data_IF_455343690327
#
_entry.id   IF_455343690327
#
_cell.length_a   1.000
_cell.length_b   1.000
_cell.length_c   1.000
_cell.angle_alpha   90.00
_cell.angle_beta   90.00
_cell.angle_gamma   90.00
#
_symmetry.space_group_name_H-M   'P 1'
#
loop_
_entity.id
_entity.type
_entity.pdbx_description
1 polymer ?
#
# COMPACT_ATOMS: atom_id res chain seq x y z
N UNK A 1 10.93 -17.35 -16.77
CA UNK A 1 10.05 -16.38 -17.86
C UNK A 1 9.86 -15.20 -17.06
N UNK A 2 10.39 -14.22 -17.76
CA UNK A 2 10.53 -12.84 -17.96
C UNK A 2 9.31 -12.16 -17.05
N UNK A 3 9.86 -11.54 -15.96
CA UNK A 3 8.61 -10.45 -15.65
C UNK A 3 8.09 -9.49 -16.42
N UNK A 4 7.58 -8.91 -16.58
CA UNK A 4 6.73 -7.65 -17.65
C UNK A 4 6.35 -6.87 -16.89
N UNK A 5 6.80 -5.35 -16.73
CA UNK A 5 5.55 -4.55 -16.10
C UNK A 5 5.03 -3.61 -17.16
N UNK A 6 3.62 -3.85 -16.68
CA UNK A 6 2.38 -2.75 -17.12
C UNK A 6 2.49 -1.93 -16.19
N UNK A 7 2.80 -0.35 -16.20
CA UNK A 7 2.03 0.68 -15.42
C UNK A 7 1.32 1.38 -16.17
N UNK A 8 0.07 1.79 -15.21
CA UNK A 8 -0.89 2.79 -15.65
C UNK A 8 -0.91 4.07 -14.99
N UNK A 9 -1.16 5.17 -15.66
CA UNK A 9 -1.19 6.44 -14.85
C UNK A 9 -2.88 7.00 -15.40
N UNK A 10 -3.42 7.02 -13.86
CA UNK A 10 -4.47 7.65 -13.84
C UNK A 10 -4.92 8.92 -13.64
N UNK A 11 -5.27 10.09 -14.25
CA UNK A 11 -5.49 11.18 -13.39
C UNK A 11 -6.74 11.57 -12.74
N UNK A 12 -7.13 12.66 -11.96
CA UNK A 12 -8.32 12.98 -11.41
C UNK A 12 -9.25 13.34 -12.54
N UNK A 13 -9.03 13.71 -13.47
CA UNK A 13 -10.16 13.63 -14.61
C UNK A 13 -11.03 12.15 -15.12
N UNK A 14 -9.88 10.84 -14.80
CA UNK A 14 -10.20 9.81 -15.17
C UNK A 14 -9.63 9.50 -16.71
N UNK A 15 -8.55 10.29 -17.22
CA UNK A 15 -7.49 9.84 -18.26
C UNK A 15 -6.89 9.08 -18.29
N UNK A 16 -6.32 8.04 -18.99
CA UNK A 16 -5.37 7.14 -18.70
C UNK A 16 -4.01 7.15 -19.68
N UNK A 17 -3.13 6.69 -18.69
CA UNK A 17 -1.81 6.55 -20.16
C UNK A 17 -1.30 5.25 -19.42
N UNK A 18 -0.95 4.10 -20.56
CA UNK A 18 -1.03 3.11 -20.35
C UNK A 18 0.64 2.51 -20.93
N UNK A 19 1.53 2.54 -20.05
CA UNK A 19 2.74 1.87 -20.36
C UNK A 19 2.96 0.40 -20.70
N UNK A 20 3.58 -0.22 -21.67
CA UNK A 20 3.42 -1.77 -21.86
C UNK A 20 4.95 -2.51 -22.25
N UNK A 21 5.64 -1.40 -22.40
CA UNK A 21 6.51 -2.30 -22.31
C UNK A 21 7.17 -3.20 -23.53
N UNK A 22 7.61 -4.22 -23.45
CA UNK A 22 7.27 -5.06 -24.03
C UNK A 22 6.70 -6.23 -25.16
N UNK A 23 5.50 -5.90 -24.00
CA UNK A 23 4.31 -7.10 -24.03
C UNK A 23 3.16 -6.60 -25.21
N UNK A 24 2.94 -7.99 -25.54
CA UNK A 24 1.95 -8.06 -26.93
C UNK A 24 1.08 -7.48 -26.18
N UNK A 25 0.35 -5.92 -27.10
CA UNK A 25 -1.30 -5.56 -26.42
C UNK A 25 -2.52 -6.14 -26.62
N UNK A 26 -2.33 -7.28 -27.23
CA UNK A 26 -3.60 -8.59 -27.04
C UNK A 26 -3.32 -8.68 -25.58
N UNK A 27 -2.41 -9.13 -25.30
CA UNK A 27 -1.91 -10.03 -24.18
C UNK A 27 -2.56 -9.02 -22.44
N UNK A 28 -1.93 -7.38 -23.42
CA UNK A 28 -2.13 -6.50 -21.77
C UNK A 28 -3.82 -6.20 -21.95
N UNK A 29 -4.33 -6.38 -23.08
CA UNK A 29 -6.22 -6.54 -22.89
C UNK A 29 -7.15 -7.21 -22.40
N UNK A 30 -6.45 -8.55 -23.00
CA UNK A 30 -6.99 -9.62 -22.33
C UNK A 30 -6.79 -9.33 -20.67
N UNK A 31 -5.64 -9.04 -20.07
CA UNK A 31 -5.73 -8.58 -18.65
C UNK A 31 -5.83 -7.54 -18.67
N UNK A 32 -6.56 -6.58 -18.87
CA UNK A 32 -7.35 -5.23 -18.35
C UNK A 32 -8.66 -6.20 -18.49
N UNK A 33 -9.28 -7.26 -19.27
CA UNK A 33 -10.62 -7.60 -19.32
C UNK A 33 -10.89 -8.16 -18.39
N UNK A 34 -9.87 -9.11 -17.56
CA UNK A 34 -9.73 -10.03 -16.79
C UNK A 34 -10.20 -9.10 -15.57
N UNK A 35 -9.11 -8.03 -15.26
CA UNK A 35 -8.83 -6.95 -13.81
C UNK A 35 -10.20 -6.62 -13.93
N UNK A 36 -11.18 -5.96 -15.17
CA UNK A 36 -12.05 -5.04 -14.84
C UNK A 36 -13.56 -6.18 -14.89
N UNK A 37 -13.33 -7.16 -15.08
CA UNK A 37 -14.16 -8.49 -15.04
C UNK A 37 -14.10 -8.68 -12.76
N UNK A 38 -12.95 -8.90 -12.43
CA UNK A 38 -12.73 -8.87 -10.78
C UNK A 38 -13.48 -7.69 -10.37
N UNK A 39 -13.16 -6.15 -11.08
CA UNK A 39 -13.44 -5.17 -10.18
C UNK A 39 -15.08 -4.77 -9.95
N UNK A 40 -15.38 -5.30 -11.10
CA UNK A 40 -16.90 -5.46 -10.75
C UNK A 40 -17.89 -6.38 -10.22
N UNK A 41 -17.08 -7.53 -10.31
CA UNK A 41 -17.71 -8.81 -9.31
C UNK A 41 -17.20 -8.24 -7.77
N UNK A 42 -16.31 -7.74 -7.28
CA UNK A 42 -16.14 -7.32 -5.99
C UNK A 42 -17.05 -5.87 -5.92
N UNK A 43 -17.61 -5.13 -6.89
CA UNK A 43 -17.94 -4.29 -5.95
C UNK A 43 -19.93 -4.46 -5.68
N UNK A 44 -20.38 -4.15 -4.60
CA UNK A 44 -21.70 -4.11 -4.23
C UNK A 44 -22.73 -3.66 -5.36
N UNK A 45 -24.09 -4.06 -4.91
CA UNK A 45 -24.87 -3.38 -6.07
C UNK A 45 -25.28 -2.29 -5.95
N UNK A 46 -24.63 -1.13 -4.97
CA UNK A 46 -25.20 -0.14 -4.74
C UNK A 46 -24.27 0.80 -4.88
N UNK A 47 -24.60 2.11 -5.85
CA UNK A 47 -23.74 2.65 -6.23
C UNK A 47 -22.43 3.56 -4.70
N UNK A 48 -21.39 3.37 -5.28
CA UNK A 48 -20.75 4.42 -4.21
C UNK A 48 -21.10 5.68 -4.59
N UNK A 49 -21.59 6.44 -3.55
CA UNK A 49 -21.83 7.80 -3.64
C UNK A 49 -20.07 8.10 -2.70
N UNK A 50 -19.63 8.90 -3.06
CA UNK A 50 -18.14 9.47 -2.83
C UNK A 50 -18.51 10.55 -1.84
N UNK A 51 -18.48 9.82 -0.38
CA UNK A 51 -19.09 10.86 0.66
C UNK A 51 -18.30 11.93 0.70
N UNK A 52 -19.29 13.45 0.72
CA UNK A 52 -18.14 14.39 1.04
C UNK A 52 -18.14 13.96 2.46
N UNK A 53 -16.88 15.18 2.66
CA UNK A 53 -15.87 14.58 3.98
C UNK A 53 -16.90 15.11 5.17
N UNK A 54 -17.20 13.88 5.72
CA UNK A 54 -17.70 13.70 6.95
C UNK A 54 -16.99 14.87 8.28
N UNK A 55 -17.50 15.31 8.73
CA UNK A 55 -17.02 16.32 9.97
C UNK A 55 -16.26 15.26 10.58
N UNK A 56 -15.07 15.22 10.93
CA UNK A 56 -14.10 14.28 12.19
C UNK A 56 -14.81 14.58 13.46
N UNK A 57 -15.19 13.64 14.31
CA UNK A 57 -15.70 13.34 15.68
C UNK A 57 -14.20 13.59 16.21
N UNK A 58 -13.85 14.25 17.17
CA UNK A 58 -12.57 14.43 18.01
C UNK A 58 -11.52 14.96 17.33
N UNK A 59 -11.22 15.72 17.97
CA UNK A 59 -9.70 16.65 17.19
C UNK A 59 -8.77 15.29 17.41
N UNK A 60 -7.67 15.04 16.09
CA UNK A 60 -6.46 14.76 16.17
C UNK A 60 -5.53 15.85 15.03
N UNK A 61 -4.70 16.30 15.73
CA UNK A 61 -4.08 17.90 15.10
C UNK A 61 -3.71 17.07 13.41
N UNK A 62 -4.56 18.32 12.46
CA UNK A 62 -3.86 17.67 11.65
C UNK A 62 -3.21 17.21 11.07
N UNK A 63 -2.92 15.91 10.33
CA UNK A 63 -1.88 14.97 9.51
C UNK A 63 -1.11 15.61 8.66
N UNK A 64 0.16 16.03 9.18
CA UNK A 64 1.13 16.88 8.49
C UNK A 64 2.12 15.35 8.69
N UNK A 65 2.06 14.73 7.12
CA UNK A 65 2.95 13.07 7.40
C UNK A 65 4.44 14.87 6.94
N UNK A 66 5.14 14.98 8.37
CA UNK A 66 6.36 15.14 8.56
C UNK A 66 7.45 13.91 8.10
N UNK A 67 7.44 14.18 6.94
CA UNK A 67 8.86 12.86 6.35
C UNK A 67 9.96 12.91 6.89
N UNK A 68 10.71 14.31 7.66
CA UNK A 68 11.59 14.77 7.60
C UNK A 68 12.32 14.03 9.24
N UNK A 69 11.87 13.63 9.74
CA UNK A 69 12.02 12.89 11.01
C UNK A 69 12.04 11.40 11.29
N UNK A 70 11.92 10.68 10.14
CA UNK A 70 12.26 9.43 10.13
C UNK A 70 13.50 8.33 10.54
N UNK A 71 13.88 7.85 10.94
CA UNK A 71 15.36 7.08 11.21
C UNK A 71 14.88 5.52 11.59
N UNK A 72 16.15 5.44 10.79
CA UNK A 72 15.75 3.98 10.45
C UNK A 72 17.18 2.95 11.88
N UNK A 73 16.90 2.14 12.53
CA UNK A 73 18.31 1.20 13.62
C UNK A 73 18.38 0.04 12.68
N UNK A 74 19.19 -0.50 11.67
CA UNK A 74 19.41 -1.57 10.93
C UNK A 74 19.96 -2.67 11.78
N UNK A 75 20.24 -2.53 13.02
CA UNK A 75 20.60 -3.55 14.19
C UNK A 75 19.96 -3.74 14.95
N UNK A 76 18.77 -3.17 15.39
CA UNK A 76 17.44 -3.28 15.93
C UNK A 76 16.56 -3.55 14.78
N UNK A 77 16.71 -3.76 13.55
CA UNK A 77 15.37 -3.50 12.59
C UNK A 77 14.47 -2.54 13.15
N UNK A 78 14.56 -1.51 13.27
CA UNK A 78 12.71 -0.50 13.72
C UNK A 78 13.28 0.82 12.91
N UNK A 79 12.35 1.24 12.78
CA UNK A 79 12.02 2.23 12.08
C UNK A 79 11.17 3.14 12.84
N UNK A 80 11.71 4.35 13.08
CA UNK A 80 10.78 5.39 13.85
C UNK A 80 10.34 6.02 12.68
N UNK A 81 8.88 6.71 12.74
CA UNK A 81 8.39 7.54 11.69
C UNK A 81 8.25 8.97 12.26
N UNK A 82 8.42 10.01 11.58
CA UNK A 82 8.47 11.39 11.82
C UNK A 82 7.71 11.49 13.05
N UNK A 83 6.92 11.20 14.00
CA UNK A 83 6.07 11.53 14.77
C UNK A 83 6.58 10.32 16.30
N UNK A 84 7.73 9.28 15.93
CA UNK A 84 8.07 8.84 16.59
C UNK A 84 7.45 8.22 16.86
N UNK A 85 7.11 6.83 16.69
CA UNK A 85 6.13 5.81 16.43
C UNK A 85 7.01 4.83 16.20
N UNK A 86 7.62 3.41 16.75
CA UNK A 86 8.36 2.53 16.74
C UNK A 86 8.19 1.63 15.74
N UNK A 87 8.60 1.26 14.85
CA UNK A 87 8.17 0.12 14.17
C UNK A 87 9.03 -1.08 14.21
N UNK A 88 8.36 -2.37 14.57
CA UNK A 88 9.67 -3.17 14.33
C UNK A 88 9.12 -4.12 13.15
N UNK A 89 10.52 -4.20 12.28
CA UNK A 89 10.71 -4.77 10.46
C UNK A 89 10.74 -6.15 10.85
N UNK A 90 11.02 -6.80 11.89
CA UNK A 90 11.29 -8.32 12.24
C UNK A 90 10.17 -8.86 12.07
N UNK A 91 8.63 -8.10 12.32
CA UNK A 91 7.44 -8.21 12.30
C UNK A 91 6.78 -8.97 11.16
N UNK A 92 6.03 -9.59 11.44
CA UNK A 92 4.99 -9.36 10.12
C UNK A 92 4.13 -8.70 10.53
N UNK A 93 3.52 -7.38 10.07
CA UNK A 93 2.37 -7.07 10.38
C UNK A 93 0.93 -7.44 9.44
N UNK A 94 -0.28 -6.73 10.31
CA UNK A 94 -1.70 -7.29 9.55
C UNK A 94 -2.47 -6.20 9.77
N UNK A 95 -3.01 -6.07 8.50
CA UNK A 95 -3.61 -4.64 8.17
C UNK A 95 -5.33 -4.87 8.22
N UNK A 96 -5.88 -3.50 8.22
CA UNK A 96 -7.92 -3.80 8.69
C UNK A 96 -8.59 -5.08 7.92
N UNK A 97 -7.89 -5.09 6.76
CA UNK A 97 -8.58 -6.38 6.02
C UNK A 97 -8.32 -7.67 6.21
N UNK A 98 -7.12 -7.51 7.10
CA UNK A 98 -6.34 -9.17 7.77
C UNK A 98 -5.38 -9.56 6.51
N UNK A 99 -5.12 -8.68 5.77
CA UNK A 99 -3.56 -8.86 4.98
C UNK A 99 -2.16 -8.56 5.52
N UNK A 100 -1.59 -9.99 5.13
CA UNK A 100 -0.32 -9.93 6.02
C UNK A 100 0.91 -8.73 5.06
N UNK A 101 1.60 -8.13 6.36
CA UNK A 101 2.79 -7.54 5.16
C UNK A 101 3.91 -7.78 5.67
N UNK A 102 5.38 -7.66 5.46
CA UNK A 102 6.16 -7.80 6.11
C UNK A 102 7.20 -7.27 5.19
N UNK A 103 8.28 -6.74 5.81
CA UNK A 103 9.43 -5.79 5.85
C UNK A 103 10.47 -6.62 4.64
N UNK A 104 10.89 -6.42 3.42
CA UNK A 104 11.37 -6.75 2.35
C UNK A 104 12.67 -6.65 2.35
N UNK A 105 13.60 -5.96 3.77
CA UNK A 105 14.95 -5.53 3.76
C UNK A 105 15.74 -4.20 3.48
N UNK A 106 14.45 -3.62 2.47
CA UNK A 106 15.03 -2.33 1.87
C UNK A 106 14.13 -0.63 1.75
N UNK A 107 14.38 0.31 2.04
CA UNK A 107 13.83 1.34 2.29
C UNK A 107 13.37 1.79 0.50
N UNK A 108 12.65 2.99 0.68
CA UNK A 108 12.13 3.57 -0.66
C UNK A 108 12.93 4.63 -0.43
N UNK A 109 12.94 5.71 -1.76
CA UNK A 109 13.51 6.57 -2.20
C UNK A 109 13.38 7.98 -1.21
N UNK A 110 12.42 7.87 0.31
CA UNK A 110 12.28 9.14 1.23
C UNK A 110 12.22 7.71 2.48
N UNK A 111 13.44 6.37 2.39
CA UNK A 111 13.47 5.95 3.81
C UNK A 111 13.01 5.38 4.85
N UNK A 112 11.57 5.30 3.65
CA UNK A 112 10.27 4.44 4.14
C UNK A 112 10.64 3.11 4.01
N UNK A 113 10.39 2.11 5.12
CA UNK A 113 10.34 0.50 4.94
C UNK A 113 8.78 -0.02 3.33
N UNK A 114 9.80 -0.48 2.65
CA UNK A 114 9.00 -1.47 1.69
C UNK A 114 8.52 -2.41 2.20
N UNK A 115 7.21 -2.75 2.42
CA UNK A 115 6.77 -3.90 2.94
C UNK A 115 5.97 -4.88 1.36
N UNK A 116 6.22 -5.81 1.51
CA UNK A 116 5.26 -7.05 0.31
C UNK A 116 4.32 -7.73 1.44
N UNK A 117 3.04 -7.87 0.72
CA UNK A 117 1.97 -8.53 0.89
C UNK A 117 2.03 -10.03 0.66
N UNK A 118 2.21 -10.65 1.64
CA UNK A 118 2.58 -12.03 2.03
C UNK A 118 1.77 -13.19 1.05
N UNK A 119 0.96 -12.90 0.35
CA UNK A 119 -0.20 -13.62 -0.32
C UNK A 119 0.06 -13.03 -1.65
N UNK A 120 0.59 -12.23 -1.66
CA UNK A 120 0.31 -11.06 -3.04
C UNK A 120 2.32 -10.68 -3.68
N UNK A 121 2.03 -9.97 -5.03
CA UNK A 121 3.25 -9.26 -5.16
C UNK A 121 3.10 -8.19 -5.01
N UNK A 122 2.60 -7.48 -4.62
CA UNK A 122 2.14 -5.94 -4.37
C UNK A 122 3.52 -5.52 -2.92
N UNK A 123 3.65 -4.22 -3.56
CA UNK A 123 4.95 -4.02 -2.74
C UNK A 123 4.17 -2.81 -2.37
N UNK A 124 4.70 -1.89 -0.94
CA UNK A 124 4.34 -0.94 -0.76
C UNK A 124 5.32 -0.13 0.32
N UNK A 125 5.42 0.93 0.55
CA UNK A 125 5.93 1.88 1.90
C UNK A 125 5.52 1.46 2.61
N UNK A 126 5.70 1.62 3.75
CA UNK A 126 4.77 1.39 5.48
C UNK A 126 4.01 2.06 5.70
N UNK A 127 4.10 3.57 5.36
CA UNK A 127 3.07 4.86 5.29
C UNK A 127 1.95 4.75 4.22
N UNK A 128 2.25 4.27 3.42
CA UNK A 128 1.10 3.72 2.49
C UNK A 128 0.15 3.02 2.71
N UNK A 129 0.67 1.62 3.39
CA UNK A 129 -0.34 0.61 3.85
C UNK A 129 -0.96 1.35 5.07
N UNK A 130 -0.30 1.94 6.08
CA UNK A 130 -1.32 2.38 6.89
C UNK A 130 -2.17 3.39 6.42
N UNK A 131 -1.79 4.41 5.77
CA UNK A 131 -2.53 5.49 5.34
C UNK A 131 -4.08 4.60 4.53
N UNK A 132 -3.58 3.45 3.78
CA UNK A 132 -4.98 2.70 2.93
C UNK A 132 -5.51 1.74 3.27
N UNK A 133 -4.26 1.43 4.41
CA UNK A 133 -4.77 -0.20 5.03
C UNK A 133 -4.93 -0.01 7.09
N UNK A 134 -4.71 0.96 7.05
CA UNK A 134 -4.49 0.75 8.65
C UNK A 134 -5.34 0.95 9.16
N UNK A 135 -5.32 0.38 10.62
CA UNK A 135 -4.32 0.68 11.44
C UNK A 135 -3.98 -1.12 11.24
N UNK A 136 -2.43 -0.90 11.28
CA UNK A 136 -1.67 -1.86 11.49
C UNK A 136 -1.28 -2.86 12.39
N UNK A 137 -1.26 -4.07 12.85
CA UNK A 137 -1.36 -4.60 14.13
C UNK A 137 -0.03 -5.58 13.92
N UNK A 138 0.92 -6.07 15.11
CA UNK A 138 1.54 -7.14 14.72
C UNK A 138 1.14 -8.21 14.57
N UNK A 139 0.88 -9.43 13.75
CA UNK A 139 0.43 -11.11 13.43
C UNK A 139 0.88 -11.35 15.21
N UNK A 140 -0.25 -12.35 15.49
CA UNK A 140 -0.48 -13.21 16.67
C UNK A 140 0.55 -14.42 16.01
N UNK A 141 1.53 -14.64 16.84
CA UNK A 141 2.81 -15.53 16.87
C UNK A 141 4.18 -14.52 17.12
N UNK A 142 4.63 -13.81 16.09
CA UNK A 142 5.61 -12.93 16.15
C UNK A 142 6.28 -11.72 17.19
N UNK A 143 5.10 -11.63 18.38
CA UNK A 143 5.36 -10.80 19.71
C UNK A 143 5.44 -12.16 20.29
N UNK A 144 7.19 -12.51 20.84
CA UNK A 144 7.23 -13.18 21.98
C UNK A 144 8.44 -12.74 22.36
#
# INVERSE_FOLDING_TARGET
>A
MGEHRLVMLVDAAGRYELHTGKVCTLQVADFLEQLAGRLRASHPPHPRVPSAPEASPAAHPDERLLVDDSRFDPAAKVWTDGRGHAWDLSLTWVDMMGAEWRWRGVLDDRGAPLLRANKGVTVQSLDVVRALYGPLSPARGDAS
#
